data_IF_603979963494
#
_entry.id   IF_603979963494
#
_cell.length_a   1.000
_cell.length_b   1.000
_cell.length_c   1.000
_cell.angle_alpha   90.00
_cell.angle_beta   90.00
_cell.angle_gamma   90.00
#
_symmetry.space_group_name_H-M   'P 1'
#
loop_
_entity.id
_entity.type
_entity.pdbx_description
1 polymer ?
#
# COMPACT_ATOMS: atom_id res chain seq x y z
N UNK A 1 8.25 -8.24 13.79
CA UNK A 1 7.99 -6.82 14.01
C UNK A 1 6.78 -6.48 15.11
N UNK A 2 6.96 -5.57 15.45
CA UNK A 2 5.89 -4.71 16.65
C UNK A 2 4.62 -3.78 15.91
N UNK A 3 4.70 -3.51 14.84
CA UNK A 3 4.27 -2.48 14.01
C UNK A 3 4.02 -1.44 14.95
N UNK A 4 5.02 -0.96 15.18
CA UNK A 4 5.18 0.61 15.86
C UNK A 4 4.83 1.66 14.92
N UNK A 5 4.48 2.74 15.06
CA UNK A 5 4.62 3.75 13.96
C UNK A 5 6.30 4.01 13.56
N UNK A 6 7.47 3.72 14.24
CA UNK A 6 8.62 4.03 13.32
C UNK A 6 8.73 2.69 12.51
N UNK A 7 8.06 1.65 12.69
CA UNK A 7 8.83 0.46 11.95
C UNK A 7 7.78 0.87 10.77
N UNK A 8 6.55 1.32 11.13
CA UNK A 8 5.67 1.45 9.91
C UNK A 8 6.24 2.47 8.95
N UNK A 9 6.95 3.86 9.52
CA UNK A 9 7.39 4.73 8.36
C UNK A 9 8.71 4.35 7.78
N UNK A 10 9.47 3.33 8.82
CA UNK A 10 10.91 3.09 7.83
C UNK A 10 10.39 2.21 6.71
N UNK A 11 9.44 1.72 6.62
CA UNK A 11 8.93 0.53 5.78
C UNK A 11 8.16 1.63 4.52
N UNK A 12 7.45 2.53 4.79
CA UNK A 12 6.95 3.73 3.80
C UNK A 12 8.14 4.39 3.26
N UNK A 13 8.99 4.69 3.89
CA UNK A 13 10.37 5.18 3.67
C UNK A 13 11.66 4.87 3.02
N UNK A 14 11.50 3.46 3.34
CA UNK A 14 12.35 2.81 2.20
C UNK A 14 11.71 2.25 1.03
N UNK A 15 10.77 2.21 0.92
CA UNK A 15 10.45 1.58 -0.56
C UNK A 15 9.34 2.71 -1.48
N UNK A 16 9.55 2.77 -2.50
CA UNK A 16 8.83 3.58 -3.55
C UNK A 16 7.45 3.60 -3.76
N UNK A 17 6.82 2.42 -3.74
CA UNK A 17 5.84 1.10 -3.56
C UNK A 17 5.29 0.76 -2.48
N UNK A 18 4.44 0.28 -1.31
CA UNK A 18 4.03 0.33 -0.47
C UNK A 18 2.56 -0.22 -0.62
N UNK A 19 2.21 -1.41 -0.13
CA UNK A 19 0.81 -2.16 -0.12
C UNK A 19 0.70 -2.89 0.95
N UNK A 20 -0.23 -2.20 1.98
CA UNK A 20 -0.54 -3.26 3.37
C UNK A 20 -1.92 -3.80 2.57
N UNK A 21 -1.91 -5.30 3.06
CA UNK A 21 -2.61 -5.98 2.21
C UNK A 21 -3.38 -7.25 2.96
N UNK A 22 -4.40 -7.58 2.91
CA UNK A 22 -4.67 -9.12 3.60
C UNK A 22 -4.62 -10.20 2.89
N UNK A 23 -3.33 -10.87 3.18
CA UNK A 23 -3.01 -11.76 2.28
C UNK A 23 -1.58 -11.39 1.58
N UNK A 24 -1.42 -12.09 0.76
CA UNK A 24 -0.08 -11.37 -0.23
C UNK A 24 -0.37 -11.20 -1.74
N UNK A 25 0.73 -11.26 -2.55
CA UNK A 25 -0.33 -10.69 -4.15
C UNK A 25 -0.63 -12.42 -5.00
N UNK A 26 0.48 -12.95 -4.13
CA UNK A 26 0.24 -14.23 -4.84
C UNK A 26 -1.06 -14.77 -4.26
N UNK A 27 -1.82 -14.99 -2.85
CA UNK A 27 -2.87 -15.39 -2.30
C UNK A 27 -3.11 -14.37 -1.63
N UNK A 28 -4.25 -13.32 -2.18
CA UNK A 28 -4.90 -12.44 -1.09
C UNK A 28 -6.28 -12.94 -0.78
N UNK A 29 -6.35 -12.27 0.43
CA UNK A 29 -7.35 -13.09 1.13
C UNK A 29 -8.66 -12.04 0.96
N UNK A 30 -8.54 -11.10 0.23
CA UNK A 30 -9.83 -10.00 0.45
C UNK A 30 -9.82 -9.32 -1.22
N UNK A 31 -10.97 -9.36 -1.72
CA UNK A 31 -11.19 -8.89 -3.21
C UNK A 31 -10.35 -7.69 -3.26
N UNK A 32 -10.32 -6.53 -2.29
CA UNK A 32 -10.16 -5.51 -2.09
C UNK A 32 -8.77 -5.25 -2.50
N UNK A 33 -8.18 -6.17 -1.41
CA UNK A 33 -6.69 -6.11 -1.21
C UNK A 33 -5.97 -7.08 -2.73
N UNK A 34 -6.75 -7.84 -3.35
CA UNK A 34 -6.41 -8.20 -4.43
C UNK A 34 -6.37 -7.71 -6.15
N UNK A 35 -7.86 -6.36 -5.50
CA UNK A 35 -7.51 -5.48 -6.54
C UNK A 35 -6.11 -4.35 -6.58
N UNK A 36 -6.17 -3.77 -5.18
CA UNK A 36 -4.89 -3.03 -4.39
C UNK A 36 -3.78 -3.72 -5.36
N UNK A 37 -3.75 -4.75 -4.99
CA UNK A 37 -2.23 -5.98 -5.79
C UNK A 37 -2.18 -5.70 -7.58
N UNK A 38 -3.41 -5.95 -7.96
CA UNK A 38 -3.21 -5.39 -9.38
C UNK A 38 -3.00 -4.66 -9.86
N UNK A 39 -3.52 -3.48 -9.36
CA UNK A 39 -3.38 -1.82 -9.45
C UNK A 39 -1.64 -1.77 -9.52
N UNK A 40 -0.90 -2.12 -8.69
CA UNK A 40 0.43 -1.92 -8.27
C UNK A 40 1.56 -3.08 -9.18
N UNK A 41 0.88 -4.29 -9.10
CA UNK A 41 1.48 -4.74 -10.27
C UNK A 41 1.39 -3.92 -11.93
N UNK A 42 -0.04 -3.41 -11.97
CA UNK A 42 -0.41 -2.71 -13.22
C UNK A 42 1.38 -1.56 -13.47
N UNK A 43 2.02 -0.98 -12.74
CA UNK A 43 2.50 -0.34 -12.83
C UNK A 43 3.97 -0.92 -13.41
N UNK A 44 4.28 -1.78 -13.26
CA UNK A 44 5.69 -2.32 -13.66
C UNK A 44 7.01 -2.39 -12.77
N UNK A 45 6.77 -2.03 -11.96
CA UNK A 45 7.69 -1.62 -11.14
C UNK A 45 7.35 -2.62 -9.39
N UNK A 46 8.40 -2.59 -9.08
CA UNK A 46 8.87 -3.18 -7.46
C UNK A 46 7.83 -2.82 -6.33
N UNK A 47 7.15 -3.42 -5.75
CA UNK A 47 6.51 -2.60 -4.90
C UNK A 47 6.43 -3.99 -3.17
N UNK A 48 6.51 -3.12 -2.36
CA UNK A 48 6.70 -4.02 -0.85
C UNK A 48 5.37 -4.29 -0.62
N UNK A 49 4.75 -5.51 -0.52
CA UNK A 49 3.74 -5.91 0.24
C UNK A 49 3.70 -6.56 1.83
N UNK A 50 3.08 -5.53 2.62
CA UNK A 50 3.25 -6.42 3.41
C UNK A 50 1.74 -6.71 4.19
N UNK A 51 1.94 -8.34 4.90
CA UNK A 51 1.16 -9.08 4.90
C UNK A 51 -0.12 -8.23 6.61
N UNK A 52 -1.09 -8.27 6.54
CA UNK A 52 -1.40 -7.50 7.99
C UNK A 52 -1.99 -8.52 8.59
N UNK A 53 -2.29 -9.87 7.89
CA UNK A 53 -3.01 -10.49 8.63
C UNK A 53 -2.18 -11.59 9.79
N UNK A 54 -0.73 -11.50 9.68
CA UNK A 54 0.41 -12.25 10.00
C UNK A 54 0.06 -12.00 11.64
N UNK A 55 -0.48 -11.02 11.88
CA UNK A 55 -0.57 -10.31 13.52
C UNK A 55 -1.76 -9.95 13.74
N UNK A 56 -2.31 -10.35 15.24
CA UNK A 56 -3.63 -9.40 15.32
C UNK A 56 -3.32 -8.02 15.44
N UNK A 57 -2.17 -7.46 16.00
CA UNK A 57 -1.56 -5.72 16.26
C UNK A 57 -1.55 -4.95 14.91
N UNK A 58 -1.20 -5.47 13.19
CA UNK A 58 -1.43 -5.18 12.22
C UNK A 58 -2.41 -4.65 12.01
N UNK A 59 -3.59 -4.69 11.91
CA UNK A 59 -4.72 -3.68 11.12
C UNK A 59 -4.85 -2.66 12.64
N UNK A 60 -4.79 -2.77 13.33
CA UNK A 60 -5.43 -1.63 14.83
C UNK A 60 -3.87 -0.85 14.42
N UNK A 61 -2.61 -1.45 14.81
CA UNK A 61 -1.19 -0.15 14.55
C UNK A 61 -1.58 0.63 13.49
N UNK A 62 -1.66 -0.39 12.03
CA UNK A 62 -1.27 0.75 11.18
C UNK A 62 -2.42 1.45 10.71
N UNK A 63 -3.78 1.09 11.09
CA UNK A 63 -5.07 2.30 10.92
C UNK A 63 -5.05 3.26 11.95
N UNK A 64 -4.31 3.04 12.80
CA UNK A 64 -3.76 4.71 13.98
C UNK A 64 -3.13 5.05 13.54
N UNK A 65 -1.93 4.83 12.74
CA UNK A 65 -0.82 5.15 12.82
C UNK A 65 -1.12 6.33 11.05
N UNK A 66 -1.44 5.13 10.08
CA UNK A 66 -1.64 5.65 9.14
C UNK A 66 -3.45 7.43 9.13
N UNK A 67 -4.01 7.52 10.57
CA UNK A 67 -5.20 7.70 10.31
C UNK A 67 -6.43 7.43 9.51
N UNK A 68 -6.56 6.28 8.63
CA UNK A 68 -6.72 5.59 7.76
C UNK A 68 -7.71 4.30 7.84
N UNK A 69 -9.04 4.54 8.29
CA UNK A 69 -9.55 3.04 9.01
C UNK A 69 -9.94 2.14 7.97
N UNK A 70 -9.10 1.52 7.14
CA UNK A 70 -9.60 0.71 6.15
C UNK A 70 -8.51 0.15 5.94
N UNK A 71 -8.35 -1.52 5.29
CA UNK A 71 -7.04 -2.21 4.48
C UNK A 71 -8.15 -2.52 3.23
N UNK A 72 -6.97 -2.97 2.30
CA UNK A 72 -5.88 -2.04 2.06
C UNK A 72 -5.40 -0.63 2.22
N UNK A 73 -4.30 -0.45 2.26
CA UNK A 73 -3.38 0.93 2.19
C UNK A 73 -2.77 0.79 0.91
N UNK A 74 -2.39 2.02 0.18
CA UNK A 74 -1.41 1.99 -0.75
C UNK A 74 -0.62 3.08 -0.52
N UNK A 75 0.15 3.66 -0.55
CA UNK A 75 1.74 3.99 -0.74
C UNK A 75 2.26 4.26 -1.53
N UNK A 76 2.80 5.29 -2.20
CA UNK A 76 3.32 6.01 -3.22
C UNK A 76 4.58 7.56 -2.71
N UNK A 77 6.10 6.62 -2.89
CA UNK A 77 6.90 7.43 -2.15
C UNK A 77 6.68 8.28 -0.88
N UNK A 78 6.24 7.11 -0.06
CA UNK A 78 5.88 7.38 1.66
C UNK A 78 4.42 7.99 1.84
N UNK A 79 3.83 8.45 0.81
CA UNK A 79 2.73 9.11 0.81
C UNK A 79 0.98 8.14 0.82
N UNK A 80 0.54 8.39 1.51
CA UNK A 80 -0.62 7.64 1.60
C UNK A 80 -1.56 8.20 0.25
N UNK A 81 -2.12 7.18 -0.32
CA UNK A 81 -2.94 7.21 -1.33
C UNK A 81 -4.37 7.23 -1.33
N UNK A 82 -4.68 6.03 -0.56
CA UNK A 82 -5.97 5.45 -0.45
C UNK A 82 -5.89 4.13 -0.47
N UNK A 83 -7.49 3.46 -0.48
CA UNK A 83 -7.83 2.15 -0.79
C UNK A 83 -7.85 1.80 -1.85
N UNK A 84 -8.34 0.48 -2.51
CA UNK A 84 -8.11 0.31 -3.39
C UNK A 84 -9.16 0.65 -4.60
N UNK A 85 -10.01 1.50 -4.41
CA UNK A 85 -10.72 2.28 -5.02
C UNK A 85 -10.41 3.43 -5.80
N UNK A 86 -9.77 4.11 -4.85
CA UNK A 86 -8.49 5.12 -5.36
C UNK A 86 -7.26 5.11 -5.78
N UNK A 87 -7.11 3.97 -5.52
CA UNK A 87 -5.74 3.32 -6.65
C UNK A 87 -6.54 2.79 -8.05
N UNK A 88 -7.25 2.07 -7.86
CA UNK A 88 -8.07 1.75 -9.58
C UNK A 88 -8.17 3.03 -9.76
N UNK A 89 -9.09 4.33 -9.52
CA UNK A 89 -9.50 5.54 -10.26
C UNK A 89 -7.90 5.85 -10.76
N UNK A 90 -7.14 6.12 -9.87
CA UNK A 90 -5.49 6.78 -10.10
C UNK A 90 -5.08 6.36 -11.05
N UNK A 91 -4.75 4.87 -11.41
CA UNK A 91 -4.42 3.98 -12.32
C UNK A 91 -5.32 4.16 -13.90
N UNK A 92 -6.63 4.14 -13.58
CA UNK A 92 -7.80 4.53 -14.69
C UNK A 92 -7.53 5.78 -15.56
N UNK A 93 -7.25 6.74 -14.42
CA UNK A 93 -6.69 8.29 -15.29
C UNK A 93 -5.34 8.75 -15.28
N UNK A 94 -4.47 7.79 -14.65
CA UNK A 94 -2.78 8.27 -15.56
C UNK A 94 -2.36 8.23 -14.20
N UNK A 95 -3.12 8.94 -13.10
CA UNK A 95 -2.68 9.62 -11.87
C UNK A 95 -1.58 9.18 -10.92
N UNK A 96 -2.00 7.61 -11.37
CA UNK A 96 -1.11 6.89 -10.63
C UNK A 96 0.62 6.89 -11.00
N UNK A 97 0.72 6.63 -12.04
CA UNK A 97 1.83 6.86 -12.82
C UNK A 97 2.11 8.15 -12.93
N UNK A 98 2.02 9.21 -12.99
CA UNK A 98 2.25 10.32 -13.22
C UNK A 98 3.11 10.50 -11.58
N UNK A 99 2.04 10.41 -10.46
CA UNK A 99 2.75 10.46 -9.19
C UNK A 99 4.01 9.68 -8.55
N UNK A 100 4.04 8.40 -9.21
CA UNK A 100 5.18 7.33 -9.15
C UNK A 100 6.41 8.35 -9.53
N UNK A 101 6.23 8.29 -11.26
CA UNK A 101 7.33 9.12 -11.95
C UNK A 101 8.19 9.96 -11.35
N UNK A 102 6.67 11.24 -10.98
CA UNK A 102 7.42 12.39 -10.35
C UNK A 102 8.14 12.25 -9.13
N UNK A 103 8.38 11.26 -8.40
CA UNK A 103 8.57 10.70 -7.11
C UNK A 103 10.08 10.52 -7.40
N UNK A 104 10.42 9.63 -8.53
CA UNK A 104 11.36 9.34 -8.90
C UNK A 104 12.47 10.26 -9.26
N UNK A 105 11.85 11.69 -9.85
CA UNK A 105 13.07 12.73 -10.60
C UNK A 105 13.22 14.02 -9.25
N UNK A 106 12.70 12.92 -8.02
CA UNK A 106 12.88 14.93 -6.69
C UNK A 106 14.88 14.36 -6.20
#
# INVERSE_FOLDING_TARGET
>A
MDWTPEELQAIVDEHSLVLFMKGTPDEPQCGFSNRAAQVMQSLGEPFAAVNILTDPRAIPNVCTWSDFPTMPQVYVHGELIGGSDIALEMMNDGSLKEMFDAGRQA
#
